data_IF_718391930413
#
_entry.id   IF_718391930413
#
_cell.length_a   1.000
_cell.length_b   1.000
_cell.length_c   1.000
_cell.angle_alpha   90.00
_cell.angle_beta   90.00
_cell.angle_gamma   90.00
#
_symmetry.space_group_name_H-M   'P 1'
#
loop_
_entity.id
_entity.type
_entity.pdbx_description
1 polymer ?
#
# COMPACT_ATOMS: atom_id res chain seq x y z
N UNK A 1 24.50 12.20 -14.69
CA UNK A 1 24.82 10.60 -14.94
C UNK A 1 23.74 10.07 -14.07
N UNK A 2 22.83 9.03 -15.19
CA UNK A 2 21.87 8.18 -14.36
C UNK A 2 22.26 6.87 -13.27
N UNK A 3 21.77 7.30 -12.25
CA UNK A 3 22.19 6.72 -11.57
C UNK A 3 21.21 5.35 -10.92
N UNK A 4 21.43 4.22 -11.51
CA UNK A 4 20.62 2.80 -11.44
C UNK A 4 20.66 2.17 -9.98
N UNK A 5 19.89 2.35 -9.09
CA UNK A 5 19.64 1.84 -7.93
C UNK A 5 18.85 0.27 -7.91
N UNK A 6 19.43 -0.87 -7.15
CA UNK A 6 19.54 -1.88 -8.10
C UNK A 6 18.04 -2.83 -7.25
N UNK A 7 17.35 -3.59 -8.24
CA UNK A 7 16.67 -4.40 -7.97
C UNK A 7 15.42 -4.77 -9.00
N UNK A 8 15.18 -3.61 -9.83
CA UNK A 8 14.36 -3.58 -11.17
C UNK A 8 14.72 -3.24 -12.21
N UNK A 9 15.19 -3.91 -13.72
CA UNK A 9 15.43 -2.95 -14.85
C UNK A 9 14.08 -2.97 -14.76
N UNK A 10 13.77 -1.66 -15.01
CA UNK A 10 12.43 -0.73 -15.80
C UNK A 10 13.08 -0.50 -17.11
N UNK A 11 12.58 -0.32 -18.16
CA UNK A 11 12.56 0.24 -19.57
C UNK A 11 13.02 1.84 -19.73
N UNK A 12 12.49 2.61 -18.34
CA UNK A 12 12.73 3.73 -18.30
C UNK A 12 13.48 4.28 -17.00
N UNK A 13 14.15 4.73 -16.75
CA UNK A 13 14.41 5.30 -15.44
C UNK A 13 12.81 5.81 -14.77
N UNK A 14 13.39 5.58 -13.05
CA UNK A 14 12.15 6.45 -12.22
C UNK A 14 12.24 7.76 -11.89
N UNK A 15 11.92 8.88 -11.25
CA UNK A 15 11.78 9.95 -11.36
C UNK A 15 11.37 10.66 -9.96
N UNK A 16 12.14 10.50 -8.98
CA UNK A 16 10.80 11.51 -7.67
C UNK A 16 10.99 12.57 -7.17
N UNK A 17 9.99 13.24 -7.27
CA UNK A 17 9.58 14.63 -6.86
C UNK A 17 9.67 14.30 -5.48
N UNK A 18 10.73 14.70 -4.12
CA UNK A 18 10.10 14.74 -3.02
C UNK A 18 10.59 16.23 -2.03
N UNK A 19 10.43 16.61 -0.91
CA UNK A 19 10.10 17.30 -0.53
C UNK A 19 11.42 16.73 1.07
N UNK A 20 11.71 16.01 0.74
CA UNK A 20 12.93 14.86 2.04
C UNK A 20 14.35 15.06 1.55
N UNK A 21 14.66 15.67 2.72
CA UNK A 21 16.75 16.35 2.67
C UNK A 21 17.48 14.98 2.13
N UNK A 22 17.24 14.25 2.37
CA UNK A 22 18.26 13.19 2.07
C UNK A 22 17.70 11.92 0.81
N UNK A 23 18.46 11.12 0.17
CA UNK A 23 17.71 10.31 -0.96
C UNK A 23 17.79 9.38 -0.50
N UNK A 24 17.93 8.46 0.32
CA UNK A 24 18.24 7.14 1.21
C UNK A 24 16.43 6.98 1.77
N UNK A 25 15.93 8.03 2.10
CA UNK A 25 14.36 8.51 2.78
C UNK A 25 13.71 8.46 2.13
N UNK A 26 13.86 9.46 0.60
CA UNK A 26 12.97 9.21 -0.57
C UNK A 26 12.91 7.99 -1.13
N UNK A 27 13.45 7.37 -0.96
CA UNK A 27 13.54 5.54 -1.78
C UNK A 27 13.04 4.97 -1.00
N UNK A 28 12.99 4.93 0.24
CA UNK A 28 12.65 3.73 1.61
C UNK A 28 11.12 4.52 1.49
N UNK A 29 10.37 5.57 1.81
CA UNK A 29 9.22 5.81 1.63
C UNK A 29 8.67 5.58 -0.27
N UNK A 30 9.05 5.75 -0.76
CA UNK A 30 8.36 5.29 -2.36
C UNK A 30 8.42 3.87 -2.57
N UNK A 31 9.21 3.13 -1.91
CA UNK A 31 9.57 2.05 -1.68
C UNK A 31 7.96 1.18 -1.10
N UNK A 32 7.90 1.76 -0.28
CA UNK A 32 6.35 1.62 0.83
C UNK A 32 5.21 1.29 -0.17
N UNK A 33 5.67 2.42 -1.35
CA UNK A 33 4.07 2.97 -1.62
C UNK A 33 2.85 2.08 -2.37
N UNK A 34 3.73 0.74 -2.39
CA UNK A 34 3.00 -0.46 -2.92
C UNK A 34 2.14 -0.93 -1.64
N UNK A 35 2.28 -0.54 -0.28
CA UNK A 35 1.98 -1.82 1.01
C UNK A 35 -0.04 -1.47 0.79
N UNK A 36 0.05 -0.58 0.55
CA UNK A 36 -1.63 -0.21 0.05
C UNK A 36 -2.03 -0.97 -1.06
N UNK A 37 -1.40 -1.82 -1.97
CA UNK A 37 -1.80 -2.80 -2.60
C UNK A 37 -2.46 -3.73 -2.15
N UNK A 38 -1.59 -4.40 -1.28
CA UNK A 38 -2.20 -5.44 -0.04
C UNK A 38 -3.69 -5.34 0.30
N UNK A 39 -4.08 -4.01 1.20
CA UNK A 39 -5.06 -3.62 1.39
C UNK A 39 -6.60 -3.68 0.02
N UNK A 40 -5.73 -2.88 -1.05
CA UNK A 40 -7.06 -2.76 -2.19
C UNK A 40 -6.79 -4.88 -2.91
N UNK A 41 -6.11 -5.20 -2.88
CA UNK A 41 -5.95 -6.85 -2.99
C UNK A 41 -7.32 -7.21 -2.21
N UNK A 42 -7.47 -6.99 -0.77
CA UNK A 42 -8.45 -7.62 0.27
C UNK A 42 -9.65 -7.54 0.17
N UNK A 43 -9.72 -6.28 0.12
CA UNK A 43 -11.28 -5.71 -0.70
C UNK A 43 -11.69 -5.94 -2.11
N UNK A 44 -10.89 -6.56 -2.66
CA UNK A 44 -11.46 -7.10 -3.64
C UNK A 44 -11.86 -8.68 -3.44
N UNK A 45 -10.96 -9.33 -4.35
CA UNK A 45 -11.57 -11.13 -4.30
C UNK A 45 -10.67 -11.73 -3.58
N UNK A 46 -9.49 -11.00 -2.95
CA UNK A 46 -8.02 -11.63 -2.11
C UNK A 46 -8.75 -12.20 -0.90
N UNK A 47 -9.51 -11.61 -0.57
CA UNK A 47 -10.17 -11.91 1.02
C UNK A 47 -11.93 -11.22 1.70
N UNK A 48 -12.31 -9.71 1.28
CA UNK A 48 -13.40 -9.62 1.82
C UNK A 48 -14.24 -9.26 0.65
N UNK A 49 -14.27 -9.51 -0.38
CA UNK A 49 -15.09 -9.98 -1.71
C UNK A 49 -16.05 -8.46 -1.46
N UNK A 50 -15.53 -7.23 -1.72
CA UNK A 50 -16.48 -5.64 -1.19
C UNK A 50 -17.71 -6.01 -2.42
N UNK A 51 -17.14 -6.23 -3.86
CA UNK A 51 -17.52 -6.37 -5.43
C UNK A 51 -18.97 -7.44 -4.89
N UNK A 52 -18.54 -8.66 -4.65
CA UNK A 52 -19.44 -9.75 -4.68
C UNK A 52 -20.15 -9.59 -3.27
N UNK A 53 -19.81 -9.32 -2.39
CA UNK A 53 -21.18 -8.75 -0.69
C UNK A 53 -22.57 -8.67 -1.42
N UNK A 54 -22.15 -7.56 -2.57
CA UNK A 54 -23.68 -6.40 -2.80
C UNK A 54 -24.22 -5.72 -1.53
N UNK A 55 -23.34 -5.41 -0.70
CA UNK A 55 -24.06 -4.61 0.52
C UNK A 55 -24.61 -3.66 0.49
N UNK A 56 -26.13 -3.16 0.85
CA UNK A 56 -26.16 -1.58 0.57
C UNK A 56 -24.99 -0.74 1.35
N UNK A 57 -25.05 0.23 0.69
CA UNK A 57 -24.05 1.26 1.40
C UNK A 57 -24.20 1.85 2.86
N UNK A 58 -25.02 1.62 3.19
CA UNK A 58 -25.21 1.41 5.36
C UNK A 58 -24.40 0.44 6.23
N UNK A 59 -23.92 -0.79 4.98
CA UNK A 59 -23.25 -1.62 5.84
C UNK A 59 -22.14 -1.99 5.15
N UNK A 60 -21.75 -1.69 3.42
CA UNK A 60 -20.75 -0.98 3.03
C UNK A 60 -19.61 -0.37 3.95
N UNK A 61 -20.36 0.75 4.47
CA UNK A 61 -19.06 1.73 5.50
C UNK A 61 -18.98 0.96 6.58
N UNK A 62 -19.71 -0.04 7.24
CA UNK A 62 -18.95 -0.85 8.58
C UNK A 62 -18.24 -1.50 7.99
N UNK A 63 -18.53 -2.46 7.09
CA UNK A 63 -17.54 -3.34 6.62
C UNK A 63 -16.05 -2.29 5.80
N UNK A 64 -15.50 -1.70 5.60
CA UNK A 64 -14.50 -0.89 5.43
C UNK A 64 -14.12 -0.46 6.61
N UNK A 65 -15.00 0.15 7.58
CA UNK A 65 -14.10 0.45 9.01
C UNK A 65 -13.12 -0.44 9.81
N UNK A 66 -14.33 -1.36 9.97
CA UNK A 66 -13.70 -2.90 10.40
C UNK A 66 -12.31 -3.06 9.61
N UNK A 67 -12.04 -3.65 8.19
CA UNK A 67 -10.87 -3.86 7.32
C UNK A 67 -9.99 -2.86 7.52
N UNK A 68 -10.51 -1.36 7.80
CA UNK A 68 -9.02 -0.41 7.98
C UNK A 68 -8.49 -0.56 9.51
N UNK A 69 -9.44 -1.16 10.78
CA UNK A 69 -8.68 -1.22 12.29
C UNK A 69 -8.43 -2.91 11.83
N UNK A 70 -8.34 -3.60 11.20
CA UNK A 70 -7.65 -4.92 11.31
C UNK A 70 -6.41 -4.66 10.27
N UNK A 71 -6.47 -3.86 8.87
CA UNK A 71 -4.89 -3.42 8.55
C UNK A 71 -4.22 -2.43 9.27
N UNK A 72 -4.61 -1.95 9.94
CA UNK A 72 -4.04 -0.83 11.03
C UNK A 72 -3.46 -2.04 12.21
N UNK A 73 -4.23 -2.74 12.46
CA UNK A 73 -3.85 -3.56 13.71
C UNK A 73 -2.62 -4.28 13.04
N UNK A 74 -2.67 -5.45 11.96
CA UNK A 74 -1.85 -5.97 10.83
C UNK A 74 -0.73 -5.39 11.45
N UNK A 75 -0.41 -4.29 10.67
CA UNK A 75 0.67 -3.07 9.99
C UNK A 75 1.50 -2.60 11.36
N UNK A 76 0.78 -2.73 12.50
CA UNK A 76 1.57 -2.48 13.86
C UNK A 76 1.98 -3.73 14.78
N UNK A 77 1.06 -4.44 14.58
CA UNK A 77 1.75 -6.09 15.25
C UNK A 77 3.23 -6.68 14.31
N UNK A 78 3.08 -6.33 13.13
CA UNK A 78 4.39 -6.79 11.69
C UNK A 78 5.41 -6.00 12.36
N UNK A 79 5.26 -4.55 12.21
CA UNK A 79 6.38 -3.49 13.07
C UNK A 79 7.01 -3.86 14.11
N UNK A 80 6.62 -5.12 14.96
CA UNK A 80 7.04 -4.77 16.39
C UNK A 80 8.49 -5.79 15.80
N UNK A 81 8.93 -6.28 15.02
CA UNK A 81 10.33 -7.28 15.23
C UNK A 81 11.32 -6.26 14.68
#
# INVERSE_FOLDING_TARGET
MEKTYGVFQTKEPWYILTNFGDLETAIIADKKRFDIEEMFRDFKSGGYSLEGSQLAPKYLSKLIIVIAIASTSATMQGKKN
#
